data_IF_695899795340
#
_entry.id   IF_695899795340
#
_cell.length_a   1.000
_cell.length_b   1.000
_cell.length_c   1.000
_cell.angle_alpha   90.00
_cell.angle_beta   90.00
_cell.angle_gamma   90.00
#
_symmetry.space_group_name_H-M   'P 1'
#
loop_
_entity.id
_entity.type
_entity.pdbx_description
1 polymer ?
#
# COMPACT_ATOMS: atom_id res chain seq x y z
N UNK A 1 30.09 12.96 -9.71
CA UNK A 1 29.60 11.85 -10.72
C UNK A 1 28.12 11.98 -11.18
N UNK A 2 27.84 12.77 -12.39
CA UNK A 2 26.04 12.25 -12.07
C UNK A 2 25.35 10.86 -12.44
N UNK A 3 24.68 10.69 -11.64
CA UNK A 3 23.74 9.30 -11.49
C UNK A 3 23.09 9.04 -12.55
N UNK A 4 23.08 8.56 -13.30
CA UNK A 4 22.81 7.68 -14.35
C UNK A 4 21.12 7.37 -13.81
N UNK A 5 20.03 8.33 -13.92
CA UNK A 5 18.85 8.11 -13.91
C UNK A 5 18.69 7.12 -15.03
N UNK A 6 18.10 6.08 -14.82
CA UNK A 6 17.48 5.34 -16.25
C UNK A 6 15.79 6.37 -16.57
N UNK A 7 16.21 7.61 -16.26
CA UNK A 7 15.00 9.03 -16.21
C UNK A 7 14.70 8.91 -17.70
N UNK A 8 14.16 9.35 -18.72
CA UNK A 8 13.86 10.31 -19.17
C UNK A 8 14.74 11.65 -19.67
N UNK A 9 15.53 11.69 -20.30
CA UNK A 9 16.06 12.63 -20.62
C UNK A 9 15.30 13.42 -21.19
N UNK A 10 14.97 15.16 -21.19
CA UNK A 10 14.03 15.42 -22.09
C UNK A 10 13.95 15.50 -23.30
N UNK A 11 12.91 15.56 -24.19
CA UNK A 11 12.93 15.34 -25.89
C UNK A 11 13.63 13.98 -26.31
N UNK A 12 14.26 13.04 -25.38
CA UNK A 12 14.75 11.66 -25.51
C UNK A 12 13.26 10.37 -25.32
N UNK A 13 12.50 10.27 -26.12
CA UNK A 13 11.11 9.14 -25.67
C UNK A 13 11.69 8.02 -26.04
N UNK A 14 11.55 6.69 -25.39
CA UNK A 14 11.71 5.75 -26.55
C UNK A 14 10.43 5.59 -27.10
N UNK A 15 10.75 5.07 -28.35
CA UNK A 15 10.42 5.07 -29.46
C UNK A 15 8.56 4.21 -29.53
N UNK A 16 8.94 3.69 -28.98
CA UNK A 16 7.24 2.24 -28.34
C UNK A 16 6.56 3.42 -27.67
N UNK A 17 6.96 4.37 -26.95
CA UNK A 17 6.27 5.26 -26.00
C UNK A 17 5.48 6.12 -26.59
N UNK A 18 5.85 7.03 -27.44
CA UNK A 18 5.36 7.94 -28.85
C UNK A 18 4.69 7.34 -29.70
N UNK A 19 4.80 6.56 -29.92
CA UNK A 19 3.77 5.39 -30.94
C UNK A 19 2.96 5.40 -29.92
N UNK A 20 2.62 4.52 -29.15
CA UNK A 20 1.47 4.34 -28.21
C UNK A 20 0.90 5.56 -27.76
N UNK A 21 1.34 6.72 -27.30
CA UNK A 21 0.57 8.17 -27.19
C UNK A 21 0.11 8.99 -28.31
N UNK A 22 0.59 8.73 -29.77
CA UNK A 22 -0.04 9.00 -30.77
C UNK A 22 -1.47 8.36 -31.39
N UNK A 23 -1.04 6.70 -31.16
CA UNK A 23 -2.32 5.67 -30.85
C UNK A 23 -2.97 6.51 -30.22
N UNK A 24 -3.14 6.87 -28.87
CA UNK A 24 -4.10 6.96 -28.06
C UNK A 24 -4.67 8.26 -28.39
N UNK A 25 -4.03 9.13 -28.81
CA UNK A 25 -5.25 10.56 -29.00
C UNK A 25 -5.56 10.51 -30.31
N UNK A 26 -5.44 9.75 -31.21
CA UNK A 26 -6.16 9.24 -32.28
C UNK A 26 -7.09 8.04 -32.28
N UNK A 27 -7.20 6.91 -30.96
CA UNK A 27 -8.43 6.74 -30.48
C UNK A 27 -9.23 7.48 -29.82
N UNK A 28 -8.90 8.63 -29.43
CA UNK A 28 -9.92 9.60 -28.57
C UNK A 28 -10.52 10.76 -29.32
N UNK A 29 -9.83 10.53 -30.58
CA UNK A 29 -10.45 12.02 -31.74
C UNK A 29 -9.39 12.93 -31.65
N UNK A 30 -8.05 12.84 -31.00
CA UNK A 30 -7.00 14.34 -30.65
C UNK A 30 -5.92 14.27 -31.28
N UNK A 31 -5.52 15.48 -31.68
CA UNK A 31 -4.42 15.44 -32.48
C UNK A 31 -2.98 15.17 -31.50
N UNK A 32 -2.52 14.89 -31.85
CA UNK A 32 -0.91 14.61 -30.72
C UNK A 32 -0.28 15.75 -30.40
N UNK A 33 -0.31 16.44 -30.36
CA UNK A 33 0.41 17.61 -30.04
C UNK A 33 2.04 17.39 -29.30
N UNK A 34 3.47 17.19 -30.00
CA UNK A 34 4.38 17.16 -29.41
C UNK A 34 5.18 18.41 -29.18
N UNK A 35 4.76 19.52 -29.78
CA UNK A 35 5.57 20.85 -29.23
C UNK A 35 4.67 21.49 -27.46
N UNK A 36 3.34 20.99 -27.55
CA UNK A 36 2.78 21.21 -26.83
C UNK A 36 2.59 20.24 -25.33
N UNK A 37 3.57 19.23 -25.30
CA UNK A 37 3.86 18.01 -24.38
C UNK A 37 4.32 19.07 -23.12
N UNK A 38 3.54 18.71 -22.34
CA UNK A 38 4.65 19.56 -21.06
C UNK A 38 4.59 17.74 -20.61
N UNK A 39 5.19 17.30 -19.72
CA UNK A 39 6.03 16.41 -18.88
C UNK A 39 6.77 17.23 -17.30
N UNK A 40 6.04 15.97 -16.68
CA UNK A 40 6.59 16.52 -14.74
C UNK A 40 6.72 14.86 -14.18
N UNK A 41 7.78 14.95 -13.89
CA UNK A 41 8.13 14.12 -12.53
C UNK A 41 7.51 13.82 -12.13
N UNK A 42 7.16 12.73 -10.98
CA UNK A 42 6.42 12.91 -9.78
C UNK A 42 7.60 12.50 -8.71
N UNK A 43 8.22 13.11 -8.23
CA UNK A 43 9.13 12.61 -6.71
C UNK A 43 8.04 11.64 -6.14
N UNK A 44 8.41 10.83 -5.21
CA UNK A 44 8.12 10.08 -3.84
C UNK A 44 7.37 8.82 -4.50
N UNK A 45 7.42 8.68 -5.43
CA UNK A 45 7.45 6.54 -5.93
C UNK A 45 8.71 5.99 -5.68
N UNK A 46 8.91 5.21 -4.28
CA UNK A 46 10.32 4.47 -4.28
C UNK A 46 10.49 3.21 -5.02
N UNK A 47 9.77 2.87 -6.46
CA UNK A 47 9.96 1.36 -6.50
C UNK A 47 9.77 1.67 -8.44
N UNK A 48 9.36 2.71 -8.62
CA UNK A 48 9.00 3.37 -10.10
C UNK A 48 9.07 4.69 -10.02
N UNK A 49 9.84 4.78 -11.92
CA UNK A 49 9.57 6.49 -12.19
C UNK A 49 8.51 6.94 -12.59
N UNK A 50 8.10 7.79 -11.99
CA UNK A 50 6.63 8.21 -12.79
C UNK A 50 6.52 9.94 -13.01
N UNK A 51 5.57 9.77 -14.35
CA UNK A 51 5.80 11.07 -14.79
C UNK A 51 3.97 10.94 -15.52
N UNK A 52 4.19 12.93 -15.35
CA UNK A 52 2.66 13.22 -15.87
C UNK A 52 3.13 13.27 -16.93
N UNK A 53 2.52 13.15 -17.90
CA UNK A 53 2.94 13.83 -19.72
C UNK A 53 1.12 14.02 -19.90
N UNK A 54 0.81 15.62 -20.27
CA UNK A 54 0.12 16.55 -20.85
C UNK A 54 0.25 17.36 -22.36
N UNK A 55 -0.89 17.50 -22.96
CA UNK A 55 -0.95 17.59 -24.17
C UNK A 55 -2.40 18.57 -24.22
N UNK A 56 -2.16 19.51 -24.88
CA UNK A 56 -4.23 20.52 -25.40
C UNK A 56 -4.71 19.63 -25.93
N UNK A 57 -5.99 18.99 -25.60
CA UNK A 57 -7.12 18.81 -26.81
C UNK A 57 -7.63 19.45 -27.62
N UNK A 58 -6.79 18.69 -29.16
CA UNK A 58 -7.08 19.74 -30.38
C UNK A 58 -8.06 18.45 -31.16
N UNK A 59 -8.97 18.82 -31.60
CA UNK A 59 -10.35 17.30 -32.47
C UNK A 59 -9.60 17.51 -33.55
N UNK A 60 -9.84 16.29 -34.19
CA UNK A 60 -9.43 16.17 -36.12
C UNK A 60 -10.42 17.40 -36.43
N UNK A 61 -11.71 17.48 -36.38
CA UNK A 61 -12.61 18.37 -37.18
C UNK A 61 -12.88 19.79 -36.97
N UNK A 62 -11.97 20.64 -36.17
CA UNK A 62 -11.85 21.53 -35.81
C UNK A 62 -12.70 22.45 -35.26
N UNK A 63 -13.58 21.63 -34.52
CA UNK A 63 -14.60 22.48 -33.18
C UNK A 63 -13.68 22.91 -32.09
N UNK A 64 -13.13 23.57 -31.99
CA UNK A 64 -11.86 24.20 -30.68
C UNK A 64 -13.20 24.40 -29.63
N UNK A 65 -14.24 23.76 -29.29
CA UNK A 65 -14.98 24.14 -28.34
C UNK A 65 -14.18 23.52 -26.90
N UNK A 66 -13.38 24.27 -26.28
CA UNK A 66 -13.51 24.30 -24.87
C UNK A 66 -11.56 23.95 -24.74
N UNK A 67 -10.77 24.62 -24.45
CA UNK A 67 -9.25 24.39 -24.23
C UNK A 67 -8.87 23.91 -22.75
N UNK A 68 -9.33 22.33 -23.59
CA UNK A 68 -8.83 21.18 -22.42
C UNK A 68 -7.67 20.78 -22.45
N UNK A 69 -6.93 20.42 -21.38
CA UNK A 69 -6.07 19.17 -21.06
C UNK A 69 -6.16 17.75 -21.39
N UNK A 70 -5.24 17.25 -22.34
CA UNK A 70 -5.10 15.19 -21.82
C UNK A 70 -4.16 15.10 -21.04
N UNK A 71 -4.61 14.55 -19.92
CA UNK A 71 -3.09 14.00 -19.19
C UNK A 71 -3.17 12.48 -19.14
N UNK A 72 -1.93 12.45 -19.01
CA UNK A 72 -1.75 10.50 -18.58
C UNK A 72 -0.77 10.20 -17.44
N UNK A 73 -0.88 9.00 -16.96
CA UNK A 73 0.39 8.60 -16.00
C UNK A 73 1.14 7.98 -16.76
N UNK A 74 2.54 7.96 -16.85
CA UNK A 74 3.77 7.21 -17.50
C UNK A 74 4.24 6.46 -16.64
N UNK A 75 4.29 5.09 -16.21
CA UNK A 75 5.55 4.61 -15.08
C UNK A 75 6.21 3.19 -15.95
N UNK A 76 7.40 4.08 -15.57
CA UNK A 76 8.30 3.13 -15.84
C UNK A 76 8.98 2.25 -14.83
N UNK A 77 9.19 1.01 -15.03
CA UNK A 77 9.82 0.00 -13.98
C UNK A 77 11.10 0.06 -13.64
N UNK A 78 11.67 0.45 -12.40
CA UNK A 78 13.10 0.39 -12.18
C UNK A 78 13.50 -1.11 -11.70
N UNK A 79 14.63 -0.69 -11.90
CA UNK A 79 15.46 -1.53 -11.87
C UNK A 79 15.94 -2.16 -10.09
N UNK A 80 15.92 -3.11 -9.60
CA UNK A 80 16.05 -3.84 -8.27
C UNK A 80 15.26 -3.92 -7.12
N UNK A 81 14.06 -4.36 -7.32
CA UNK A 81 12.93 -4.52 -6.03
C UNK A 81 12.44 -5.77 -6.17
N UNK A 82 12.98 -6.80 -7.17
CA UNK A 82 12.36 -8.42 -7.39
C UNK A 82 12.59 -8.79 -5.88
N UNK A 83 13.30 -8.91 -5.15
CA UNK A 83 13.30 -9.10 -3.52
C UNK A 83 12.48 -8.82 -2.65
N UNK A 84 11.50 -8.03 -3.07
CA UNK A 84 10.17 -7.72 -2.14
C UNK A 84 8.78 -8.19 -2.56
N UNK A 85 8.97 -7.60 -3.97
CA UNK A 85 7.64 -8.57 -5.31
C UNK A 85 8.06 -9.29 -6.45
N UNK A 86 7.04 -9.83 -7.11
CA UNK A 86 7.35 -10.27 -7.93
C UNK A 86 6.81 -9.27 -9.14
N UNK A 87 7.25 -8.98 -10.32
CA UNK A 87 6.88 -7.62 -10.77
C UNK A 87 5.93 -8.71 -11.93
N UNK A 88 6.03 -9.51 -12.79
CA UNK A 88 5.24 -10.30 -13.17
C UNK A 88 3.65 -10.61 -12.37
N UNK A 89 3.82 -10.77 -11.42
CA UNK A 89 2.58 -10.74 -10.43
C UNK A 89 1.72 -9.03 -10.28
N UNK A 90 2.61 -8.07 -10.16
CA UNK A 90 2.55 -6.72 -9.88
C UNK A 90 1.43 -6.69 -11.40
N UNK A 91 2.15 -6.93 -12.25
CA UNK A 91 1.62 -6.24 -13.95
C UNK A 91 0.10 -7.13 -13.81
N UNK A 92 0.40 -8.57 -13.76
CA UNK A 92 -0.87 -9.09 -13.78
C UNK A 92 -1.91 -8.45 -13.19
N UNK A 93 -1.70 -8.34 -11.70
CA UNK A 93 -2.68 -7.77 -10.62
C UNK A 93 -2.93 -6.27 -11.00
N UNK A 94 -2.37 -5.42 -11.68
CA UNK A 94 -2.58 -3.97 -12.21
C UNK A 94 -3.70 -4.35 -13.25
N UNK A 95 -3.62 -5.29 -14.22
CA UNK A 95 -4.12 -5.45 -15.56
C UNK A 95 -6.06 -5.77 -15.02
N UNK A 96 -5.88 -6.52 -14.23
CA UNK A 96 -7.02 -7.16 -13.81
C UNK A 96 -7.74 -5.97 -12.79
N UNK A 97 -7.19 -5.35 -11.79
CA UNK A 97 -7.63 -4.46 -11.57
C UNK A 97 -8.52 -3.39 -12.00
N UNK A 98 -7.46 -2.90 -13.05
CA UNK A 98 -8.18 -2.12 -14.35
C UNK A 98 -9.09 -2.56 -15.02
N UNK A 99 -9.26 -3.55 -15.49
CA UNK A 99 -10.25 -4.31 -15.99
C UNK A 99 -11.28 -4.30 -15.57
N UNK A 100 -11.52 -4.46 -14.51
CA UNK A 100 -12.71 -4.71 -13.38
C UNK A 100 -13.33 -2.90 -12.84
N UNK A 101 -12.34 -2.33 -12.86
CA UNK A 101 -12.50 -0.61 -12.82
C UNK A 101 -12.08 -0.18 -11.80
N UNK A 102 -11.45 -0.80 -10.65
CA UNK A 102 -11.34 -0.52 -8.88
C UNK A 102 -10.02 -0.10 -8.71
N UNK A 103 -9.29 0.26 -9.87
CA UNK A 103 -8.06 1.21 -10.08
C UNK A 103 -7.73 2.04 -11.40
N UNK A 104 -6.83 2.89 -11.60
CA UNK A 104 -6.63 3.58 -13.02
C UNK A 104 -6.10 2.92 -14.04
N UNK A 105 -7.39 2.85 -15.05
CA UNK A 105 -7.18 2.14 -16.13
C UNK A 105 -5.91 2.38 -16.61
N UNK A 106 -5.81 1.22 -17.10
CA UNK A 106 -4.39 0.63 -18.52
C UNK A 106 -5.07 0.82 -20.00
N UNK A 107 -4.64 2.37 -20.10
CA UNK A 107 -4.18 2.32 -21.80
C UNK A 107 -3.47 2.08 -22.68
N UNK A 108 -2.12 1.64 -21.92
CA UNK A 108 -1.60 0.44 -22.68
C UNK A 108 0.12 0.04 -22.39
N UNK A 109 1.11 -0.68 -22.75
CA UNK A 109 2.02 -0.72 -22.71
C UNK A 109 3.10 -0.74 -23.60
N UNK A 110 4.74 -0.69 -23.50
CA UNK A 110 5.44 -0.31 -24.18
C UNK A 110 6.65 -1.24 -22.94
N UNK A 111 7.94 -1.44 -23.77
CA UNK A 111 8.88 -2.05 -23.40
C UNK A 111 9.80 -2.02 -22.31
N UNK A 112 9.21 -1.02 -21.28
CA UNK A 112 9.89 -1.02 -20.52
C UNK A 112 9.07 -0.50 -19.30
N UNK A 113 7.66 -0.02 -19.69
CA UNK A 113 6.76 0.72 -18.74
C UNK A 113 4.97 0.36 -19.04
N UNK A 114 4.46 1.47 -18.17
CA UNK A 114 3.09 1.47 -19.04
C UNK A 114 2.13 2.47 -19.15
N UNK A 115 1.56 3.34 -19.62
CA UNK A 115 0.60 4.02 -19.70
C UNK A 115 -0.63 3.72 -18.96
N UNK A 116 -0.92 4.68 -17.99
CA UNK A 116 -2.29 4.69 -16.91
C UNK A 116 -2.79 6.10 -17.40
N UNK A 117 -4.17 5.68 -16.89
CA UNK A 117 -5.05 6.95 -17.21
C UNK A 117 -4.51 7.91 -15.81
N UNK A 118 -4.70 8.96 -15.98
CA UNK A 118 -4.39 10.00 -14.77
C UNK A 118 -5.66 10.44 -14.18
N UNK A 119 -5.95 9.98 -13.07
CA UNK A 119 -6.64 9.92 -11.77
C UNK A 119 -6.97 11.76 -11.21
N UNK A 120 -7.71 12.42 -11.52
CA UNK A 120 -7.69 13.57 -11.03
C UNK A 120 -8.32 13.50 -9.75
N UNK A 121 -7.47 13.40 -8.82
CA UNK A 121 -7.77 13.35 -7.03
C UNK A 121 -6.53 13.83 -6.57
N UNK A 122 -6.71 14.13 -5.13
CA UNK A 122 -5.29 14.03 -4.53
C UNK A 122 -5.42 12.69 -3.56
N UNK A 123 -4.14 12.81 -3.76
CA UNK A 123 -3.54 11.82 -2.14
C UNK A 123 -3.63 12.24 -1.02
N UNK A 124 -4.31 11.42 -0.07
CA UNK A 124 -4.56 11.35 1.35
C UNK A 124 -2.91 11.91 1.98
N UNK A 125 -3.64 12.88 3.05
CA UNK A 125 -2.37 13.07 4.33
C UNK A 125 -2.13 12.12 5.41
N UNK A 126 -1.68 12.20 6.51
CA UNK A 126 -1.48 11.79 7.72
C UNK A 126 -3.09 12.38 8.46
N UNK A 127 -3.29 13.73 7.91
CA UNK A 127 -4.63 14.34 8.52
C UNK A 127 -5.89 13.11 8.27
N UNK A 128 -5.75 13.31 6.99
CA UNK A 128 -6.65 12.89 6.50
C UNK A 128 -7.35 11.62 6.91
N UNK A 129 -6.47 10.73 7.15
CA UNK A 129 -6.72 9.68 8.11
C UNK A 129 -7.47 9.60 9.63
N UNK A 130 -7.15 10.86 10.17
CA UNK A 130 -7.97 10.95 10.90
C UNK A 130 -9.37 12.03 11.07
N UNK A 131 -9.65 12.29 9.89
CA UNK A 131 -10.78 12.46 9.64
C UNK A 131 -12.47 11.55 9.99
N UNK A 132 -13.23 11.70 10.43
CA UNK A 132 -13.88 10.19 10.87
C UNK A 132 -14.90 9.90 9.20
N UNK A 133 -15.34 10.97 8.20
CA UNK A 133 -15.92 10.64 7.08
C UNK A 133 -15.22 10.11 6.73
N UNK A 134 -13.66 10.54 5.68
CA UNK A 134 -12.75 10.41 5.40
C UNK A 134 -12.28 8.71 6.04
N UNK A 135 -12.28 8.53 7.11
CA UNK A 135 -12.08 6.94 7.17
C UNK A 135 -13.42 6.09 7.47
N UNK A 136 -14.72 6.81 7.14
CA UNK A 136 -15.78 6.11 6.51
C UNK A 136 -15.89 5.36 5.31
N UNK A 137 -15.08 6.26 4.40
CA UNK A 137 -15.13 6.17 2.42
C UNK A 137 -14.12 5.20 2.54
N UNK A 138 -12.88 5.00 3.39
CA UNK A 138 -11.71 4.28 3.27
C UNK A 138 -12.23 3.01 3.64
N UNK A 139 -13.12 2.79 4.65
CA UNK A 139 -13.76 1.48 5.08
C UNK A 139 -14.54 1.09 4.01
N UNK A 140 -15.34 1.58 3.90
CA UNK A 140 -16.10 1.35 2.36
C UNK A 140 -15.57 0.44 1.43
N UNK A 141 -14.71 1.28 0.94
CA UNK A 141 -13.61 1.20 -0.20
C UNK A 141 -12.81 -0.16 -0.26
N UNK A 142 -12.01 -0.40 1.19
CA UNK A 142 -11.34 -1.37 1.67
C UNK A 142 -12.32 -2.89 1.48
N UNK A 143 -13.84 -2.35 2.19
CA UNK A 143 -14.07 -3.71 1.75
C UNK A 143 -14.67 -4.10 0.52
N UNK A 144 -15.24 -2.99 -0.42
CA UNK A 144 -15.60 -3.35 -1.85
C UNK A 144 -13.66 -4.18 -2.02
N UNK A 145 -12.74 -3.44 -1.81
CA UNK A 145 -11.47 -3.88 -2.83
C UNK A 145 -11.11 -5.36 -1.93
N UNK A 146 -11.70 -5.85 -0.60
CA UNK A 146 -11.24 -7.34 -0.23
C UNK A 146 -12.50 -8.37 -0.68
N UNK A 147 -13.50 -7.98 -0.90
CA UNK A 147 -14.05 -9.09 -1.91
C UNK A 147 -13.96 -9.03 -3.64
N UNK A 148 -12.76 -8.25 -3.98
CA UNK A 148 -12.78 -8.86 -5.79
C UNK A 148 -12.08 -10.03 -5.83
N UNK A 149 -12.72 -10.86 -6.65
CA UNK A 149 -12.67 -11.67 -7.35
C UNK A 149 -11.36 -11.87 -8.01
N UNK A 150 -10.25 -12.11 -7.54
CA UNK A 150 -8.75 -11.99 -8.30
C UNK A 150 -8.59 -13.39 -8.55
N UNK A 151 -7.55 -14.00 -10.07
CA UNK A 151 -7.07 -14.80 -10.14
C UNK A 151 -6.46 -15.85 -9.27
N UNK A 152 -6.13 -16.84 -9.05
CA UNK A 152 -5.26 -18.08 -7.48
C UNK A 152 -4.02 -17.74 -8.13
N UNK A 153 -2.99 -17.89 -7.01
CA UNK A 153 -3.56 -18.25 -6.01
C UNK A 153 -4.25 -17.61 -4.45
N UNK A 154 -5.37 -18.35 -4.27
CA UNK A 154 -5.87 -17.42 -3.20
C UNK A 154 -5.69 -17.90 -1.39
N UNK A 155 -4.55 -17.91 -1.47
CA UNK A 155 -3.91 -18.97 0.03
C UNK A 155 -3.37 -17.54 0.61
N UNK A 156 -3.38 -17.56 1.74
CA UNK A 156 -2.65 -16.06 2.39
C UNK A 156 -1.14 -16.25 2.45
N UNK A 157 -0.83 -15.24 2.15
CA UNK A 157 0.71 -15.03 1.82
C UNK A 157 1.88 -14.61 2.86
N UNK A 158 1.05 -13.63 3.62
CA UNK A 158 1.84 -13.10 4.56
C UNK A 158 2.98 -13.45 5.52
N UNK A 159 2.67 -14.83 6.17
CA UNK A 159 3.37 -16.06 6.90
C UNK A 159 4.57 -16.05 6.20
N UNK A 160 4.69 -16.49 4.98
CA UNK A 160 5.45 -17.25 3.74
C UNK A 160 5.90 -16.11 3.54
N UNK A 161 5.69 -14.83 3.51
CA UNK A 161 6.40 -13.42 3.01
C UNK A 161 7.29 -12.97 4.40
N UNK A 162 6.78 -12.78 5.30
CA UNK A 162 7.45 -12.89 6.91
C UNK A 162 8.76 -13.89 6.73
N UNK A 163 8.87 -15.14 6.81
CA UNK A 163 9.46 -16.09 6.74
C UNK A 163 10.49 -15.92 5.45
N UNK A 164 10.56 -15.30 4.19
CA UNK A 164 11.38 -15.67 3.28
C UNK A 164 12.13 -13.93 3.43
N UNK A 165 11.62 -13.04 3.72
CA UNK A 165 12.07 -12.01 4.77
C UNK A 165 12.75 -11.76 5.56
N UNK A 166 12.74 -12.78 6.27
CA UNK A 166 13.74 -13.51 7.45
C UNK A 166 14.50 -13.78 7.02
N UNK A 167 14.48 -14.74 5.97
CA UNK A 167 15.96 -15.19 5.38
C UNK A 167 16.78 -14.65 4.77
N UNK A 168 16.24 -13.59 3.88
CA UNK A 168 16.70 -12.53 2.84
C UNK A 168 17.73 -11.48 4.21
N UNK A 169 17.14 -11.22 5.58
CA UNK A 169 17.55 -10.14 5.96
C UNK A 169 18.55 -10.78 7.05
N UNK A 170 18.59 -12.08 7.09
CA UNK A 170 19.78 -12.87 7.83
C UNK A 170 20.86 -13.16 6.77
N UNK A 171 20.61 -13.21 5.57
CA UNK A 171 21.76 -13.48 4.67
C UNK A 171 22.29 -11.63 3.92
N UNK A 172 21.41 -10.62 4.66
CA UNK A 172 22.23 -9.26 3.92
C UNK A 172 22.59 -8.31 5.23
N UNK A 173 21.91 -8.90 6.18
CA UNK A 173 22.35 -8.30 7.12
C UNK A 173 23.88 -8.54 8.05
N UNK A 174 24.76 -7.33 8.44
CA UNK A 174 26.03 -7.29 9.38
C UNK A 174 25.87 -8.21 10.64
N UNK A 175 26.74 -9.26 11.29
CA UNK A 175 26.56 -9.83 12.80
C UNK A 175 25.97 -8.79 13.62
N UNK A 176 26.29 -7.44 13.66
CA UNK A 176 26.23 -6.32 14.63
C UNK A 176 24.17 -6.15 14.21
N UNK A 177 24.39 -5.87 13.32
CA UNK A 177 22.45 -5.61 13.30
C UNK A 177 21.59 -6.80 13.11
N UNK A 178 21.89 -8.18 12.89
CA UNK A 178 21.53 -9.48 12.78
C UNK A 178 21.54 -9.64 14.59
N UNK A 179 22.01 -9.35 15.59
CA UNK A 179 22.05 -9.68 16.92
C UNK A 179 21.29 -8.36 17.73
N UNK A 180 21.08 -7.14 16.88
CA UNK A 180 20.40 -5.78 17.73
C UNK A 180 19.07 -6.24 17.28
N UNK A 181 18.83 -6.46 16.02
CA UNK A 181 17.26 -6.66 15.99
C UNK A 181 16.61 -8.33 16.11
N UNK A 182 17.47 -8.92 17.13
CA UNK A 182 17.50 -10.37 16.98
C UNK A 182 17.10 -11.55 16.33
N UNK A 183 17.55 -11.16 15.11
CA UNK A 183 16.95 -12.33 14.23
C UNK A 183 16.95 -13.71 14.01
N UNK A 184 18.02 -14.18 15.17
CA UNK A 184 18.13 -15.62 15.47
C UNK A 184 16.92 -15.88 16.05
N UNK A 185 15.78 -15.52 16.32
CA UNK A 185 14.83 -15.44 17.00
C UNK A 185 13.60 -15.33 16.86
N UNK A 186 13.74 -14.50 15.60
CA UNK A 186 12.19 -14.20 15.06
C UNK A 186 11.28 -15.56 14.18
N UNK A 187 12.29 -16.35 13.67
CA UNK A 187 11.20 -17.64 13.36
C UNK A 187 10.54 -18.27 14.30
N UNK A 188 10.99 -18.81 15.67
CA UNK A 188 10.08 -18.92 16.45
C UNK A 188 8.94 -17.89 16.47
N UNK A 189 9.26 -16.90 16.80
CA UNK A 189 7.87 -15.73 16.66
C UNK A 189 7.03 -15.60 15.90
N UNK A 190 7.76 -15.77 14.41
CA UNK A 190 6.93 -15.82 13.45
C UNK A 190 5.92 -16.60 13.25
N UNK A 191 6.40 -18.28 14.00
CA UNK A 191 5.57 -19.51 14.14
C UNK A 191 4.50 -19.26 14.98
N UNK A 192 5.00 -18.70 16.32
CA UNK A 192 3.94 -18.50 17.38
C UNK A 192 2.62 -17.66 16.97
N UNK A 193 3.07 -16.12 16.47
CA UNK A 193 2.12 -15.77 16.26
C UNK A 193 1.07 -16.26 14.85
N UNK A 194 1.35 -16.83 14.06
CA UNK A 194 0.69 -17.83 13.38
C UNK A 194 -0.20 -18.82 13.40
N UNK A 195 0.47 -19.60 14.97
CA UNK A 195 -0.55 -20.39 15.62
C UNK A 195 -1.02 -19.88 16.70
N UNK A 196 -0.71 -18.69 16.85
CA UNK A 196 -1.79 -17.96 18.07
C UNK A 196 -2.83 -16.93 17.42
N UNK A 197 -2.79 -16.61 16.00
CA UNK A 197 -3.97 -16.09 14.81
C UNK A 197 -4.35 -16.92 14.05
N UNK A 198 -4.02 -18.28 13.61
CA UNK A 198 -4.42 -18.56 12.66
C UNK A 198 -5.56 -19.98 13.49
N UNK A 199 -5.73 -19.81 14.70
CA UNK A 199 -6.52 -21.12 15.54
C UNK A 199 -8.29 -20.49 14.89
N UNK A 200 -8.52 -19.48 14.64
CA UNK A 200 -10.04 -19.04 14.76
C UNK A 200 -9.96 -18.54 13.51
N UNK A 201 -11.46 -18.86 12.73
CA UNK A 201 -11.72 -18.87 11.31
C UNK A 201 -11.72 -17.21 11.30
N UNK A 202 -10.42 -17.28 9.88
CA UNK A 202 -10.33 -15.49 9.19
C UNK A 202 -10.90 -16.01 8.09
N UNK A 203 -11.62 -14.55 7.98
CA UNK A 203 -12.11 -14.32 6.89
C UNK A 203 -10.78 -13.65 6.10
N UNK A 204 -10.56 -14.43 4.63
CA UNK A 204 -9.52 -13.89 3.71
C UNK A 204 -10.60 -13.48 2.35
N UNK A 205 -9.48 -12.18 2.31
CA UNK A 205 -10.15 -11.29 1.59
C UNK A 205 -8.35 -10.95 0.44
N UNK A 206 -8.73 -10.39 -0.74
CA UNK A 206 -7.67 -9.79 -1.34
C UNK A 206 -7.61 -8.74 -0.91
N UNK A 207 -6.03 -8.33 -0.30
CA UNK A 207 -5.55 -7.36 0.58
C UNK A 207 -4.70 -6.40 -0.43
N UNK A 208 -4.72 -5.35 0.03
CA UNK A 208 -3.38 -4.40 -0.48
C UNK A 208 -2.49 -4.78 0.29
N UNK A 209 -2.40 -4.78 0.99
CA UNK A 209 -0.98 -5.19 2.26
C UNK A 209 -0.27 -3.54 2.62
N UNK A 210 -0.43 -2.42 1.83
CA UNK A 210 0.02 -1.10 2.35
C UNK A 210 -0.40 -0.20 2.32
N UNK A 211 -1.98 -0.09 3.18
CA UNK A 211 -2.29 1.40 2.76
C UNK A 211 -2.27 2.43 3.77
N UNK A 212 -1.51 2.76 3.27
CA UNK A 212 -0.88 4.15 4.01
C UNK A 212 -1.61 5.02 3.37
N UNK A 213 -1.72 6.32 3.73
CA UNK A 213 -2.63 7.65 3.21
C UNK A 213 -1.91 7.95 1.27
N UNK A 214 -0.48 7.76 1.35
CA UNK A 214 -0.06 7.88 -0.10
C UNK A 214 -0.67 6.69 -1.19
N UNK A 215 -1.00 6.05 -0.91
CA UNK A 215 -1.60 4.98 -1.54
C UNK A 215 -3.21 5.14 -1.69
N UNK A 216 -3.86 6.04 -1.20
CA UNK A 216 -5.33 6.04 -1.29
C UNK A 216 -5.63 7.70 -1.66
N UNK A 217 -6.20 8.14 -3.07
CA UNK A 217 -6.99 9.11 -3.37
C UNK A 217 -7.72 9.61 -2.81
N UNK A 218 -8.25 10.53 -2.67
CA UNK A 218 -9.80 11.49 -2.83
C UNK A 218 -10.34 12.25 -3.92
N UNK A 219 -11.54 12.18 -4.54
CA UNK A 219 -11.67 13.10 -5.28
C UNK A 219 -12.80 13.76 -4.44
N UNK A 220 -12.63 15.17 -4.07
CA UNK A 220 -12.91 15.96 -3.11
C UNK A 220 -14.58 16.69 -3.93
N UNK A 221 -14.85 16.15 -5.00
CA UNK A 221 -15.69 16.79 -5.40
C UNK A 221 -17.04 15.54 -5.51
N UNK A 222 -16.63 14.02 -5.10
CA UNK A 222 -18.01 13.53 -4.97
C UNK A 222 -17.27 12.62 -4.11
N UNK A 223 -16.29 12.58 -3.58
CA UNK A 223 -16.22 11.83 -1.91
C UNK A 223 -15.63 10.22 -2.28
N UNK A 224 -15.01 10.41 -3.86
CA UNK A 224 -15.05 8.77 -4.38
C UNK A 224 -13.44 8.12 -3.77
N UNK A 225 -13.13 7.46 -2.99
CA UNK A 225 -11.69 7.03 -2.73
C UNK A 225 -11.28 5.98 -3.72
N UNK A 226 -9.87 6.24 -4.80
CA UNK A 226 -9.18 4.95 -5.00
C UNK A 226 -8.29 4.79 -4.68
N UNK A 227 -7.93 3.67 -4.40
CA UNK A 227 -7.14 3.02 -3.51
C UNK A 227 -5.82 2.39 -5.22
N UNK A 228 -4.38 2.96 -5.21
CA UNK A 228 -3.40 2.56 -6.12
C UNK A 228 -2.18 2.23 -5.73
N UNK A 229 -1.46 1.69 -6.50
CA UNK A 229 -0.18 0.92 -5.82
C UNK A 229 -0.08 -0.35 -5.58
N UNK A 230 -0.54 -1.52 -6.25
CA UNK A 230 -0.59 -2.77 -5.71
C UNK A 230 0.38 -3.96 -5.45
N UNK A 231 1.51 -3.39 -5.29
CA UNK A 231 2.66 -3.96 -5.50
C UNK A 231 2.73 -5.28 -4.35
N UNK A 232 2.14 -4.92 -3.52
CA UNK A 232 2.10 -5.34 -2.11
C UNK A 232 0.68 -6.35 -2.38
N UNK A 233 0.13 -6.38 -2.95
CA UNK A 233 -1.79 -6.47 -3.22
C UNK A 233 -1.68 -8.28 -2.98
N UNK A 234 -2.17 -9.13 -2.26
CA UNK A 234 -2.43 -10.42 -2.20
C UNK A 234 -3.81 -10.97 -1.32
N UNK A 235 -4.18 -12.40 -1.50
CA UNK A 235 -4.68 -12.90 -0.52
C UNK A 235 -4.06 -12.61 0.79
N UNK A 236 -4.60 -12.59 1.11
CA UNK A 236 -4.44 -12.45 3.26
C UNK A 236 -5.78 -12.05 4.15
N UNK A 237 -5.46 -12.61 5.76
CA UNK A 237 -6.56 -11.74 5.92
C UNK A 237 -7.17 -10.37 6.20
N UNK A 238 -8.26 -10.12 6.32
CA UNK A 238 -8.58 -8.57 5.71
C UNK A 238 -8.05 -8.12 6.89
N UNK A 239 -8.34 -9.10 8.57
CA UNK A 239 -7.97 -8.43 9.60
C UNK A 239 -6.61 -7.72 9.57
N UNK A 240 -5.41 -8.48 8.80
CA UNK A 240 -4.07 -7.55 8.68
C UNK A 240 -4.15 -6.53 8.08
N UNK A 241 -4.89 -6.55 6.40
CA UNK A 241 -4.86 -5.11 5.64
C UNK A 241 -5.26 -3.74 6.52
N UNK A 242 -6.48 -4.13 7.33
CA UNK A 242 -7.04 -2.91 8.71
C UNK A 242 -5.95 -2.84 9.51
N UNK A 243 -5.43 -4.03 9.81
CA UNK A 243 -3.82 -3.25 10.91
C UNK A 243 -3.41 -2.82 10.54
N UNK A 244 -2.57 -2.94 9.51
CA UNK A 244 -1.90 -2.44 8.46
C UNK A 244 -2.19 -0.91 8.45
N UNK A 245 -3.04 -0.62 8.01
CA UNK A 245 -4.33 0.85 7.92
C UNK A 245 -4.51 1.80 9.16
N UNK A 246 -4.40 1.04 10.15
CA UNK A 246 -4.66 1.46 11.36
C UNK A 246 -2.95 1.91 12.23
N UNK A 247 -1.62 1.05 11.81
CA UNK A 247 -0.24 0.86 12.09
C UNK A 247 0.32 2.28 11.11
N UNK A 248 -0.57 2.99 10.01
CA UNK A 248 -0.08 3.92 9.09
C UNK A 248 -0.16 4.80 9.97
N UNK A 249 -1.43 5.08 10.86
CA UNK A 249 -1.68 6.04 11.14
C UNK A 249 -0.88 6.80 12.18
N UNK A 250 0.31 5.85 13.03
CA UNK A 250 1.22 6.45 13.27
C UNK A 250 2.46 7.44 12.47
N UNK A 251 2.25 7.09 11.34
CA UNK A 251 3.29 7.63 10.53
C UNK A 251 3.06 8.90 9.68
N UNK A 252 4.28 9.93 9.77
CA UNK A 252 4.09 10.79 8.41
C UNK A 252 4.95 11.32 8.17
N UNK A 253 5.09 10.70 6.55
CA UNK A 253 6.80 10.55 5.57
C UNK A 253 6.33 12.12 4.73
N UNK A 254 5.84 13.44 5.25
CA UNK A 254 5.73 14.71 5.01
C UNK A 254 6.53 15.40 5.81
N UNK A 255 7.55 14.91 6.87
CA UNK A 255 8.23 15.55 7.89
C UNK A 255 9.27 15.63 7.14
N UNK A 256 9.76 16.34 8.45
CA UNK A 256 11.90 16.36 8.04
C UNK A 256 12.26 14.92 8.55
N UNK A 257 11.67 14.23 9.53
CA UNK A 257 12.01 12.81 9.68
C UNK A 257 10.89 11.86 9.24
N UNK A 258 10.86 11.54 8.15
CA UNK A 258 9.96 10.90 7.70
C UNK A 258 10.01 9.38 8.01
N UNK A 259 11.17 8.56 8.99
CA UNK A 259 11.14 7.40 8.97
C UNK A 259 10.66 7.28 10.60
N UNK A 260 10.42 8.23 11.64
CA UNK A 260 9.89 8.42 13.42
C UNK A 260 8.43 8.62 12.81
N UNK A 261 8.16 7.31 13.92
CA UNK A 261 6.69 6.89 14.17
C UNK A 261 6.35 7.27 15.57
N UNK A 262 5.04 7.96 15.31
CA UNK A 262 4.09 8.41 16.61
C UNK A 262 3.03 7.75 17.31
N UNK A 263 3.70 6.55 17.61
CA UNK A 263 2.42 5.54 18.30
C UNK A 263 1.60 6.20 19.05
N UNK A 264 1.54 7.74 19.71
CA UNK A 264 0.45 8.63 20.57
C UNK A 264 -0.58 8.45 19.75
N UNK A 265 -0.24 8.44 18.20
CA UNK A 265 -1.34 8.53 17.25
C UNK A 265 -2.18 7.76 16.72
N UNK A 266 -1.92 6.26 17.20
CA UNK A 266 -2.31 5.63 16.87
C UNK A 266 -4.00 5.38 17.55
N UNK A 267 -4.89 4.97 16.49
CA UNK A 267 -6.16 5.11 16.56
C UNK A 267 -7.00 4.63 18.00
N UNK A 268 -7.25 4.59 18.91
CA UNK A 268 -8.04 4.13 20.37
C UNK A 268 -9.24 3.22 19.99
N UNK A 269 -9.92 2.55 20.81
CA UNK A 269 -10.41 1.44 20.46
C UNK A 269 -12.02 1.82 20.16
N UNK A 270 -12.18 2.84 20.02
CA UNK A 270 -13.81 3.41 19.84
C UNK A 270 -13.51 4.25 18.61
N UNK A 271 -12.48 4.45 18.18
CA UNK A 271 -12.30 4.76 16.85
C UNK A 271 -11.68 3.15 16.12
N UNK A 272 -11.68 2.45 15.98
CA UNK A 272 -11.15 1.43 15.50
C UNK A 272 -12.35 0.45 15.16
N UNK A 273 -13.28 0.74 16.08
CA UNK A 273 -14.61 -0.13 16.51
C UNK A 273 -15.65 0.81 15.31
N UNK A 274 -15.35 2.13 15.22
CA UNK A 274 -16.03 2.57 14.83
C UNK A 274 -15.83 2.83 13.03
N UNK A 275 -14.70 2.63 13.39
CA UNK A 275 -14.12 2.03 11.07
C UNK A 275 -14.55 0.94 11.19
N UNK A 276 -14.04 -0.01 12.07
CA UNK A 276 -15.09 -1.57 11.55
C UNK A 276 -16.62 -1.52 11.25
N UNK A 277 -17.27 -1.15 12.41
CA UNK A 277 -18.79 -0.75 11.91
C UNK A 277 -18.90 -0.13 10.15
N UNK A 278 -18.30 0.64 10.02
CA UNK A 278 -18.53 0.99 8.51
C UNK A 278 -17.93 0.20 7.39
N UNK A 279 -17.05 -1.02 7.93
CA UNK A 279 -15.76 -1.26 6.82
C UNK A 279 -17.45 -3.03 6.88
N UNK A 280 -17.50 -3.30 8.23
CA UNK A 280 -18.66 -4.55 8.26
C UNK A 280 -20.29 -4.05 7.65
N UNK A 281 -20.46 -2.57 7.15
CA UNK A 281 -21.89 -2.02 6.78
C UNK A 281 -22.86 -2.35 8.33
N UNK A 282 -23.65 -1.34 8.12
CA UNK A 282 -24.91 -0.80 9.47
C UNK A 282 -25.53 -2.34 9.98
N UNK A 283 -25.41 -3.03 9.56
CA UNK A 283 -26.04 -4.15 9.88
C UNK A 283 -25.32 -5.13 10.56
N UNK A 284 -23.94 -5.30 10.97
CA UNK A 284 -22.85 -5.89 11.66
C UNK A 284 -23.57 -5.99 13.21
N UNK A 285 -23.19 -6.86 13.46
CA UNK A 285 -23.54 -6.65 14.96
C UNK A 285 -22.43 -6.76 16.19
N UNK A 286 -22.54 -6.14 17.24
CA UNK A 286 -21.29 -5.57 18.81
C UNK A 286 -20.17 -6.26 18.65
N UNK A 287 -20.76 -7.70 18.84
CA UNK A 287 -20.24 -9.02 18.41
C UNK A 287 -19.60 -9.31 17.38
N UNK A 288 -19.76 -9.03 15.97
CA UNK A 288 -18.89 -9.53 14.97
C UNK A 288 -17.89 -7.84 14.49
N UNK A 289 -18.37 -6.85 15.43
CA UNK A 289 -17.30 -5.76 15.78
C UNK A 289 -16.24 -6.02 16.50
N UNK A 290 -16.70 -6.72 17.81
CA UNK A 290 -15.63 -6.59 18.48
C UNK A 290 -14.68 -8.01 18.49
N UNK A 291 -15.28 -8.64 17.73
CA UNK A 291 -14.43 -9.77 16.97
C UNK A 291 -13.38 -9.86 16.03
N UNK A 292 -14.00 -8.89 15.21
CA UNK A 292 -12.92 -8.11 13.96
C UNK A 292 -11.69 -7.36 14.43
N UNK A 293 -12.47 -6.38 15.36
CA UNK A 293 -11.42 -5.38 16.12
C UNK A 293 -10.36 -6.46 17.26
N UNK A 294 -10.17 -7.27 17.83
CA UNK A 294 -9.91 -7.95 18.31
C UNK A 294 -8.86 -8.74 17.60
N UNK A 295 -9.41 -9.27 16.14
CA UNK A 295 -8.26 -9.94 15.11
C UNK A 295 -7.40 -9.12 14.36
N UNK A 296 -7.87 -7.51 14.24
CA UNK A 296 -6.98 -6.46 14.16
C UNK A 296 -5.99 -6.22 14.68
N UNK A 297 -6.35 -6.21 16.25
CA UNK A 297 -5.24 -5.70 17.01
C UNK A 297 -4.19 -6.91 17.07
N UNK A 298 -4.99 -8.21 16.88
CA UNK A 298 -3.25 -9.01 16.89
C UNK A 298 -3.10 -8.99 15.88
N UNK A 299 -3.30 -8.60 14.49
CA UNK A 299 -2.66 -8.70 13.61
C UNK A 299 -1.42 -7.56 13.50
N UNK A 300 -1.09 -6.28 14.30
CA UNK A 300 -0.31 -5.20 14.27
C UNK A 300 0.80 -6.10 15.14
N UNK A 301 0.76 -7.22 15.74
CA UNK A 301 1.96 -7.69 15.96
C UNK A 301 2.76 -8.13 14.50
N UNK A 302 2.27 -9.31 13.73
CA UNK A 302 2.28 -9.41 12.55
C UNK A 302 2.45 -7.99 11.57
N UNK A 303 2.25 -7.38 11.50
CA UNK A 303 2.44 -5.87 11.27
C UNK A 303 4.02 -5.39 11.07
N UNK A 304 4.09 -5.56 12.37
CA UNK A 304 5.32 -4.50 12.79
C UNK A 304 6.55 -5.39 12.26
N UNK A 305 6.42 -6.61 12.53
CA UNK A 305 7.57 -7.69 12.42
C UNK A 305 7.52 -8.02 10.39
N UNK A 306 6.41 -7.77 9.91
CA UNK A 306 6.75 -7.24 7.99
C UNK A 306 7.49 -6.03 8.06
N UNK A 307 6.90 -4.70 7.96
CA UNK A 307 8.03 -3.85 8.41
C UNK A 307 8.97 -3.11 8.85
N UNK A 308 9.03 -4.57 9.87
CA UNK A 308 10.75 -3.90 10.72
C UNK A 308 11.66 -4.72 9.58
N UNK A 309 11.06 -5.89 9.10
CA UNK A 309 11.69 -7.02 8.18
C UNK A 309 12.05 -6.02 7.33
N UNK A 310 10.90 -5.80 6.14
CA UNK A 310 11.29 -4.62 5.00
C UNK A 310 12.24 -3.11 5.06
N UNK A 311 11.94 -2.81 6.73
CA UNK A 311 13.20 -1.84 6.68
C UNK A 311 14.67 -1.91 6.97
N UNK A 312 14.59 -3.15 7.66
CA UNK A 312 15.58 -3.42 7.57
C UNK A 312 16.63 -4.02 6.22
N UNK A 313 15.77 -4.74 5.65
CA UNK A 313 16.07 -5.34 4.27
C UNK A 313 16.73 -3.67 3.61
N UNK A 314 15.75 -3.19 3.51
CA UNK A 314 16.06 -1.85 2.83
C UNK A 314 17.31 -0.82 3.38
N UNK A 315 17.58 -1.02 4.22
CA UNK A 315 18.33 -0.39 4.83
C UNK A 315 20.02 -1.01 4.22
N UNK A 316 20.07 -2.20 3.37
CA UNK A 316 20.91 -1.92 2.72
C UNK A 316 21.07 -2.52 1.18
N UNK A 317 19.61 -2.29 0.67
CA UNK A 317 19.67 -2.41 -0.70
C UNK A 317 18.76 -1.03 -1.09
N UNK A 318 18.32 -0.47 -0.19
CA UNK A 318 17.44 0.65 -0.87
C UNK A 318 18.70 2.26 -1.27
N UNK A 319 18.35 2.91 -2.05
CA UNK A 319 19.28 4.24 -2.29
C UNK A 319 18.59 5.69 -1.83
N UNK A 320 17.52 5.64 -1.37
CA UNK A 320 16.65 6.28 -1.32
C UNK A 320 17.14 7.29 0.31
N UNK A 321 16.97 8.44 0.35
CA UNK A 321 17.31 9.00 1.57
C UNK A 321 16.30 8.63 2.84
N UNK A 322 16.20 7.43 3.39
CA UNK A 322 15.43 7.30 4.58
C UNK A 322 16.27 6.75 5.77
N UNK A 323 16.09 7.07 6.95
CA UNK A 323 16.64 6.34 8.10
C UNK A 323 16.21 5.12 8.38
N UNK A 324 16.12 4.02 7.29
CA UNK A 324 15.45 2.50 6.97
C UNK A 324 15.73 1.88 8.77
N UNK A 325 17.07 1.96 9.36
CA UNK A 325 17.62 1.30 10.40
C UNK A 325 16.92 1.66 11.38
N UNK A 326 16.67 3.14 12.00
CA UNK A 326 15.76 3.68 12.63
C UNK A 326 14.22 3.50 12.25
N UNK A 327 13.78 3.39 11.21
CA UNK A 327 12.27 2.64 11.04
C UNK A 327 12.01 1.50 11.80
N UNK A 328 12.78 0.47 11.34
CA UNK A 328 13.33 -1.00 11.48
C UNK A 328 12.79 -1.07 13.23
N UNK A 329 14.00 -0.46 13.56
CA UNK A 329 13.96 -0.33 15.23
C UNK A 329 13.02 -0.36 16.06
N UNK A 330 12.23 0.89 15.41
CA UNK A 330 10.75 1.25 16.20
C UNK A 330 9.76 0.22 15.79
N UNK A 331 9.57 -0.51 14.50
CA UNK A 331 8.62 -1.26 14.35
C UNK A 331 9.08 -2.50 15.39
N UNK A 332 10.35 -3.20 15.51
CA UNK A 332 10.60 -4.44 16.35
C UNK A 332 10.23 -4.08 17.56
N UNK A 333 10.28 -2.80 17.93
CA UNK A 333 10.27 -2.29 19.60
C UNK A 333 8.71 -2.56 19.81
N UNK A 334 8.37 -1.62 19.01
CA UNK A 334 7.02 -1.92 19.31
C UNK A 334 6.37 -3.41 19.42
N UNK A 335 6.75 -4.09 18.21
CA UNK A 335 6.24 -5.66 18.42
C UNK A 335 6.19 -6.35 19.76
N UNK A 336 7.86 -6.14 20.37
CA UNK A 336 8.09 -6.53 21.38
C UNK A 336 7.62 -5.48 22.97
N UNK A 337 6.69 -4.85 23.00
CA UNK A 337 6.08 -3.91 23.85
C UNK A 337 4.73 -4.58 23.77
N UNK A 338 4.64 -4.65 22.84
CA UNK A 338 2.57 -4.98 22.59
C UNK A 338 2.50 -6.53 22.95
N UNK A 339 3.48 -7.11 22.19
CA UNK A 339 2.87 -8.98 22.28
C UNK A 339 2.22 -9.32 23.55
N UNK A 340 2.80 -8.83 24.90
CA UNK A 340 2.32 -9.24 26.31
C UNK A 340 0.82 -8.69 26.12
N UNK A 341 0.85 -7.64 25.73
CA UNK A 341 -0.70 -7.36 26.04
C UNK A 341 -1.35 -7.85 24.98
N UNK A 342 -1.10 -7.90 23.76
CA UNK A 342 -1.74 -8.16 22.72
C UNK A 342 -2.26 -10.15 22.86
N UNK A 343 -1.45 -10.84 23.14
CA UNK A 343 -1.78 -12.24 23.46
C UNK A 343 -2.06 -12.58 24.45
N UNK A 344 -2.11 -11.97 25.80
CA UNK A 344 -2.41 -12.57 27.29
C UNK A 344 -3.54 -11.27 27.40
N UNK A 345 -3.86 -10.70 26.73
CA UNK A 345 -5.49 -9.61 26.98
C UNK A 345 -6.69 -10.45 26.85
N UNK A 346 -6.92 -11.55 26.20
CA UNK A 346 -7.71 -12.60 26.07
C UNK A 346 -7.97 -13.77 26.94
N UNK A 347 -7.11 -13.53 28.25
CA UNK A 347 -6.95 -14.55 29.67
C UNK A 347 -8.02 -13.55 30.38
N UNK A 348 -7.09 -12.79 30.47
CA UNK A 348 -8.01 -11.32 31.74
C UNK A 348 -9.47 -11.38 31.49
N UNK A 349 -10.34 -11.32 30.78
CA UNK A 349 -11.72 -11.41 30.10
C UNK A 349 -12.30 -12.11 30.73
N UNK A 350 -11.63 -13.81 30.28
CA UNK A 350 -12.48 -14.97 30.82
C UNK A 350 -11.83 -15.28 32.33
N UNK A 351 -11.70 -14.63 33.14
CA UNK A 351 -11.08 -14.72 34.75
C UNK A 351 -12.13 -14.30 35.37
N UNK A 352 -12.99 -13.05 35.36
CA UNK A 352 -13.97 -12.56 36.18
C UNK A 352 -15.04 -13.66 36.50
N UNK A 353 -15.12 -14.81 37.14
CA UNK A 353 -16.65 -14.97 37.90
C UNK A 353 -17.06 -14.04 38.53
N UNK A 354 -18.25 -13.56 38.66
CA UNK A 354 -19.12 -13.07 39.33
C UNK A 354 -19.30 -13.53 40.54
N UNK A 355 -18.60 -12.31 41.47
CA UNK A 355 -18.40 -12.97 43.14
C UNK A 355 -19.94 -12.54 43.24
N UNK A 356 -20.68 -13.37 43.65
CA UNK A 356 -22.10 -13.44 44.33
C UNK A 356 -21.29 -12.22 45.84
N UNK A 357 -21.93 -11.86 46.17
CA UNK A 357 -22.99 -11.28 47.65
C UNK A 357 -23.93 -10.33 47.06
#
# INVERSE_FOLDING_TARGET
>A
MAVKTNGFVEGIWPEGLRKLLMSLASSWGEVFDVEGLKVVHLSGAMTNVVYTLSWPIKKVDGDDCGGGVRTVLVRVYGDGLDLFFNREEEIRTFECLSEHGYGPKLLGHFKVGRVEEFIYARTLSSADLRDPETAALIAAKMRDFHELEMPPPKEPLLWNRLRNWLSEAKDLCSPGDANEYKLHILEQEITLLEEAISMDHQEIGFCHNDMQYGNIMIDDNNSTITIIDYEYASYNPIAYDIANHFCEMAANYHTDTPHILDYTKYPGEEERKRFIRKYLSSSASETSVDQLADDVERYTLANHLFWGLWGLISAYVSHIEFDYKEYARQRFEQYWLRKLAILNGGVEAAMNPASDV
#
